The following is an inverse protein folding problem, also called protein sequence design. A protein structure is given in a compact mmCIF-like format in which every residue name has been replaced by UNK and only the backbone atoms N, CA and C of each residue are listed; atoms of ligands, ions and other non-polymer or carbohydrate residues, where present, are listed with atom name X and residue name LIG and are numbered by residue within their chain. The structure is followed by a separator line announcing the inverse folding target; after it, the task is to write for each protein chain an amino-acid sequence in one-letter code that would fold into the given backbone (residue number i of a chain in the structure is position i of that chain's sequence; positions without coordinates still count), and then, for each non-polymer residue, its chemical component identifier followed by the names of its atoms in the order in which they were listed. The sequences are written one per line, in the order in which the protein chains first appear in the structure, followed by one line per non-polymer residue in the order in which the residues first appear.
data_IF_968455084270
#
_entry.id   IF_968455084270
#
_cell.length_a   1.000
_cell.length_b   1.000
_cell.length_c   1.000
_cell.angle_alpha   90.00
_cell.angle_beta   90.00
_cell.angle_gamma   90.00
#
_symmetry.space_group_name_H-M   'P 1'
#
loop_
_entity.id
_entity.type
_entity.pdbx_description
1 polymer ?
#
# COMPACT_ATOMS: atom_id res chain seq x y z
N UNK A 1 1.14 -10.36 -4.52
CA UNK A 1 0.09 -10.55 -5.64
C UNK A 1 -1.17 -10.46 -5.25
N UNK A 2 -1.77 -11.72 -4.83
CA UNK A 2 -3.36 -12.02 -4.32
C UNK A 2 -3.17 -10.41 -3.30
N UNK A 3 -2.58 -9.78 -2.94
CA UNK A 3 -2.81 -8.57 -1.96
C UNK A 3 -2.71 -7.72 -2.97
N UNK A 4 -1.96 -7.37 -3.88
CA UNK A 4 -2.22 -6.14 -4.64
C UNK A 4 -4.16 -6.52 -5.44
N UNK A 5 -4.16 -7.49 -5.87
CA UNK A 5 -5.59 -8.06 -6.41
C UNK A 5 -6.96 -7.37 -5.20
N UNK A 6 -6.63 -7.88 -3.96
CA UNK A 6 -7.22 -7.36 -2.55
C UNK A 6 -7.41 -5.68 -2.73
N UNK A 7 -6.33 -5.24 -3.16
CA UNK A 7 -6.29 -3.95 -2.48
C UNK A 7 -7.03 -3.24 -3.86
N UNK A 8 -7.22 -3.59 -5.10
CA UNK A 8 -7.94 -3.20 -6.41
C UNK A 8 -9.12 -3.22 -5.85
N UNK A 9 -9.50 -4.39 -5.32
CA UNK A 9 -11.37 -4.81 -4.87
C UNK A 9 -11.41 -3.79 -4.08
N UNK A 10 -10.30 -3.45 -3.16
CA UNK A 10 -11.12 -2.86 -1.54
C UNK A 10 -10.99 -1.38 -2.01
N UNK A 11 -9.96 -1.22 -3.52
CA UNK A 11 -10.31 0.69 -3.58
C UNK A 11 -11.87 0.52 -4.08
N UNK A 12 -13.03 -0.15 -4.76
CA UNK A 12 -13.93 0.23 -4.88
C UNK A 12 -14.64 -0.12 -4.03
N UNK A 13 -14.39 -0.82 -2.86
CA UNK A 13 -15.13 -1.27 -2.28
C UNK A 13 -14.75 -0.30 -0.64
N UNK A 14 -13.96 0.81 -1.07
CA UNK A 14 -13.45 1.46 0.51
C UNK A 14 -14.37 1.84 1.18
N UNK A 15 -15.26 1.94 1.05
CA UNK A 15 -16.34 1.47 1.86
C UNK A 15 -16.12 0.70 3.64
N UNK A 16 -16.01 -0.50 2.75
CA UNK A 16 -15.29 -1.89 3.84
C UNK A 16 -14.09 -1.81 4.18
N UNK A 17 -13.35 -0.50 3.90
CA UNK A 17 -12.38 -0.77 4.58
C UNK A 17 -11.97 -1.47 5.71
N UNK A 18 -12.98 -1.53 6.76
CA UNK A 18 -13.29 -2.68 7.96
C UNK A 18 -12.53 -3.66 7.80
N UNK A 19 -12.77 -4.35 6.51
CA UNK A 19 -12.37 -5.29 5.97
C UNK A 19 -10.82 -5.48 6.04
N UNK A 20 -10.20 -4.52 6.09
CA UNK A 20 -8.67 -4.92 5.67
C UNK A 20 -8.28 -5.70 7.36
N UNK A 21 -7.48 -6.89 7.11
CA UNK A 21 -7.37 -7.49 8.48
C UNK A 21 -5.63 -7.63 8.16
N UNK A 22 -5.14 -7.87 9.83
CA UNK A 22 -3.89 -7.46 9.62
C UNK A 22 -3.68 -8.56 10.98
N UNK A 23 -3.38 -9.59 10.22
CA UNK A 23 -3.03 -11.03 10.75
C UNK A 23 -1.90 -11.14 11.21
N UNK A 24 -1.07 -11.26 12.39
CA UNK A 24 -0.09 -11.47 13.56
C UNK A 24 0.15 -12.35 13.74
N UNK A 25 -0.36 -13.49 14.34
CA UNK A 25 -0.08 -14.55 13.91
C UNK A 25 -1.36 -15.61 13.74
N UNK A 26 -1.40 -16.84 14.08
CA UNK A 26 -2.66 -17.78 13.78
C UNK A 26 -3.21 -17.47 15.00
N UNK A 27 -3.43 -16.86 16.01
CA UNK A 27 -4.80 -16.08 17.05
C UNK A 27 -5.02 -14.74 17.28
N UNK A 28 -4.61 -13.74 16.15
CA UNK A 28 -4.89 -12.41 16.55
C UNK A 28 -4.82 -12.25 15.43
N UNK A 29 -6.06 -11.43 14.96
CA UNK A 29 -6.20 -10.84 13.40
C UNK A 29 -6.47 -9.40 13.86
N UNK A 30 -6.30 -8.23 13.28
CA UNK A 30 -6.40 -6.93 13.83
C UNK A 30 -6.72 -6.59 12.35
N UNK A 31 -7.93 -5.55 13.00
CA UNK A 31 -8.23 -4.46 11.59
C UNK A 31 -8.45 -3.10 11.60
N UNK A 32 -7.68 -2.29 13.31
CA UNK A 32 -7.36 -1.53 13.54
C UNK A 32 -6.12 -1.07 14.12
N UNK A 33 -5.42 0.02 13.99
CA UNK A 33 -4.21 0.42 14.84
C UNK A 33 -4.77 0.36 16.74
N UNK A 34 -5.65 0.55 17.26
CA UNK A 34 -6.19 0.77 18.09
C UNK A 34 -6.20 -0.90 18.81
N UNK A 35 -5.92 -2.01 18.11
CA UNK A 35 -6.32 -3.18 18.28
C UNK A 35 -4.38 -3.65 18.78
N UNK A 36 -3.73 -2.75 18.18
CA UNK A 36 -2.06 -3.13 18.40
C UNK A 36 -1.91 -2.95 20.27
N UNK A 37 -1.60 -3.60 20.65
CA UNK A 37 -0.81 -3.24 22.42
C UNK A 37 0.43 -2.57 22.37
N UNK A 38 1.35 -2.68 21.32
CA UNK A 38 2.47 -1.72 21.34
C UNK A 38 2.51 -0.65 20.66
N UNK A 39 2.68 0.30 21.54
CA UNK A 39 2.74 1.64 21.20
C UNK A 39 3.38 2.08 19.79
N UNK A 40 4.45 1.49 19.89
CA UNK A 40 5.81 1.17 18.59
C UNK A 40 4.60 0.66 17.22
N UNK A 41 4.15 -0.59 17.78
CA UNK A 41 3.41 -0.84 16.35
C UNK A 41 1.71 -0.43 15.60
N UNK A 42 1.85 0.56 16.81
CA UNK A 42 0.33 1.25 16.36
C UNK A 42 1.16 2.93 15.38
N UNK A 43 2.22 2.91 15.65
CA UNK A 43 2.90 4.00 14.99
C UNK A 43 3.18 3.71 13.77
N UNK A 44 3.94 2.55 13.62
CA UNK A 44 4.38 1.85 12.38
C UNK A 44 3.54 1.62 11.64
N UNK A 45 2.32 0.83 12.39
CA UNK A 45 0.83 0.62 11.26
C UNK A 45 0.23 1.99 10.60
N UNK A 46 0.19 3.19 11.43
CA UNK A 46 -0.24 4.49 10.53
C UNK A 46 0.38 4.61 9.90
N UNK A 47 1.75 4.18 9.63
CA UNK A 47 3.08 4.47 8.66
C UNK A 47 2.30 3.31 7.43
N UNK A 48 2.56 2.78 8.03
CA UNK A 48 1.78 1.43 6.73
C UNK A 48 0.79 2.00 5.99
N UNK A 49 -0.21 2.62 6.56
CA UNK A 49 -1.44 2.42 6.08
C UNK A 49 -1.40 4.04 5.17
N UNK A 50 -0.23 5.12 5.67
CA UNK A 50 -0.08 5.95 4.95
C UNK A 50 0.43 5.33 3.48
N UNK A 51 1.81 4.34 3.77
CA UNK A 51 2.48 4.31 2.40
C UNK A 51 1.12 3.28 1.74
N UNK A 52 0.40 2.58 2.21
CA UNK A 52 -0.59 1.97 1.13
C UNK A 52 -1.82 3.17 0.13
N UNK A 53 -1.85 4.12 1.25
CA UNK A 53 -2.35 5.58 0.65
C UNK A 53 -1.87 5.61 -0.51
N UNK A 54 -0.50 6.20 -0.38
CA UNK A 54 0.20 6.68 -0.94
C UNK A 54 0.42 5.70 -2.77
N UNK A 55 0.67 4.22 -2.39
CA UNK A 55 0.65 3.44 -3.52
C UNK A 55 -0.66 3.59 -4.36
N UNK A 56 -2.15 3.37 -3.62
CA UNK A 56 -2.76 3.66 -4.39
C UNK A 56 -2.64 5.03 -5.17
N UNK A 57 -2.61 5.55 -4.85
CA UNK A 57 -2.63 7.56 -5.39
C UNK A 57 -1.81 6.97 -6.64
N UNK A 58 -0.41 6.50 -6.21
CA UNK A 58 0.96 6.52 -7.23
C UNK A 58 0.19 5.89 -8.54
N UNK A 59 -0.75 4.88 -8.59
CA UNK A 59 -0.85 3.76 -8.97
C UNK A 59 -1.97 4.58 -10.39
N UNK A 60 -2.85 5.56 -9.13
CA UNK A 60 -4.03 6.32 -10.17
C UNK A 60 -3.41 6.85 -11.01
N UNK A 61 -2.59 7.80 -10.33
CA UNK A 61 -1.57 8.45 -11.38
C UNK A 61 -0.78 7.89 -12.55
N UNK A 62 -0.95 6.69 -12.01
CA UNK A 62 0.39 5.85 -13.41
C UNK A 62 -1.06 5.91 -14.94
N UNK A 63 -1.92 5.18 -13.76
CA UNK A 63 -3.07 4.44 -15.02
C UNK A 63 -3.64 5.85 -15.73
N UNK A 64 -3.70 6.90 -15.38
CA UNK A 64 -3.68 8.23 -15.48
C UNK A 64 -3.20 8.78 -16.92
N UNK A 65 -1.93 8.72 -16.55
CA UNK A 65 -0.98 8.87 -17.66
C UNK A 65 -0.91 7.88 -18.74
N UNK A 66 -1.10 6.68 -18.35
CA UNK A 66 -0.83 5.31 -19.21
C UNK A 66 -2.07 5.70 -20.76
N UNK A 67 -3.11 6.25 -20.09
CA UNK A 67 -4.26 6.60 -20.84
C UNK A 67 -3.78 7.92 -21.53
N UNK A 68 -3.85 9.01 -21.06
CA UNK A 68 -2.82 10.14 -21.43
C UNK A 68 -1.95 9.47 -22.80
N UNK A 69 -1.24 8.69 -22.58
CA UNK A 69 -0.42 8.05 -23.54
C UNK A 69 -0.87 7.44 -24.60
N UNK A 70 -1.82 6.37 -24.50
CA UNK A 70 -2.77 5.99 -25.46
C UNK A 70 -3.39 6.66 -26.78
N UNK A 71 -3.73 7.76 -25.97
CA UNK A 71 -4.51 9.13 -26.87
C UNK A 71 -3.69 10.20 -27.64
N UNK A 72 -2.08 9.88 -27.41
CA UNK A 72 -1.50 10.94 -28.07
C UNK A 72 -0.60 10.01 -29.33
N UNK A 73 -0.13 11.13 -29.92
CA UNK A 73 0.72 11.00 -30.70
C UNK A 73 1.60 11.51 -30.57
N UNK A 74 3.13 11.09 -31.31
CA UNK A 74 4.36 11.69 -31.63
C UNK A 74 4.91 12.69 -30.44
N UNK A 75 5.15 13.74 -30.41
CA UNK A 75 5.76 14.50 -29.66
C UNK A 75 5.40 14.14 -28.15
N UNK A 76 3.47 14.13 -27.82
CA UNK A 76 3.24 13.71 -26.70
C UNK A 76 3.42 12.64 -26.25
N UNK A 77 3.16 11.77 -26.52
CA UNK A 77 3.59 10.35 -26.06
C UNK A 77 5.36 10.32 -25.97
N UNK A 78 6.25 10.87 -26.40
CA UNK A 78 7.39 11.38 -25.82
C UNK A 78 7.60 12.09 -24.60
N UNK A 79 6.50 12.93 -24.69
CA UNK A 79 7.12 13.40 -23.40
C UNK A 79 6.07 12.86 -22.18
N UNK A 80 5.28 11.95 -22.47
CA UNK A 80 4.55 11.21 -21.37
C UNK A 80 5.51 10.04 -21.06
N UNK A 81 6.47 9.86 -21.79
CA UNK A 81 7.27 8.52 -21.51
C UNK A 81 8.12 8.69 -20.38
N UNK A 82 9.16 9.46 -19.98
CA UNK A 82 9.86 9.80 -19.02
C UNK A 82 8.84 9.83 -17.47
N UNK A 83 8.02 10.37 -17.69
CA UNK A 83 6.82 10.33 -16.88
C UNK A 83 6.65 9.16 -16.01
N UNK A 84 5.72 8.12 -17.13
CA UNK A 84 5.16 6.92 -16.84
C UNK A 84 6.81 6.14 -16.24
N UNK A 85 7.35 6.16 -16.89
CA UNK A 85 8.62 5.11 -16.00
C UNK A 85 8.96 5.45 -14.74
N UNK A 86 9.37 6.86 -14.59
CA UNK A 86 9.04 7.28 -13.16
C UNK A 86 8.16 6.76 -12.80
N UNK A 87 6.83 7.12 -12.67
CA UNK A 87 6.06 5.93 -11.60
C UNK A 87 6.57 4.87 -11.67
N UNK A 88 6.39 4.12 -12.62
CA UNK A 88 6.79 2.50 -12.48
C UNK A 88 7.77 2.33 -12.05
N UNK A 89 8.55 3.07 -11.73
CA UNK A 89 9.95 2.96 -10.87
C UNK A 89 9.63 2.87 -9.57
N UNK A 90 8.84 4.08 -9.54
CA UNK A 90 8.01 3.65 -7.69
C UNK A 90 7.58 3.32 -7.19
N UNK A 91 6.81 2.14 -8.14
CA UNK A 91 6.21 1.31 -7.59
C UNK A 91 6.63 0.14 -6.83
N UNK A 92 7.38 -0.39 -7.34
CA UNK A 92 7.90 -1.48 -6.73
C UNK A 92 8.55 -0.80 -4.91
N UNK A 93 8.87 0.57 -5.44
CA UNK A 93 9.63 0.78 -4.64
C UNK A 93 9.03 1.25 -2.91
N UNK A 94 7.75 1.41 -3.35
CA UNK A 94 6.38 1.85 -2.21
C UNK A 94 6.15 0.51 -1.50
N UNK A 95 6.12 -0.67 -2.88
CA UNK A 95 5.79 -2.00 -2.35
C UNK A 95 7.15 -2.81 -1.38
N UNK A 96 7.95 -1.88 -1.53
CA UNK A 96 9.25 -2.85 -1.05
C UNK A 96 9.28 -2.03 1.01
N UNK A 97 8.37 -1.00 0.77
CA UNK A 97 8.58 -0.24 2.16
C UNK A 97 7.26 -0.73 2.83
N UNK A 98 6.02 -1.17 2.11
CA UNK A 98 5.45 -1.89 2.84
C UNK A 98 5.27 -2.79 3.55
N UNK A 99 6.12 -3.79 2.23
CA UNK A 99 6.61 -5.38 3.11
C UNK A 99 7.48 -4.90 4.54
N UNK A 100 8.37 -4.00 4.06
CA UNK A 100 9.08 -3.76 5.61
C UNK A 100 8.20 -3.61 6.82
N UNK A 101 7.58 -2.20 6.77
CA UNK A 101 6.60 -1.82 7.65
C UNK A 101 5.57 -2.88 7.98
N UNK A 102 5.42 -4.21 7.34
CA UNK A 102 4.46 -4.80 7.82
C UNK A 102 4.65 -5.82 8.41
N UNK A 103 6.10 -6.45 8.11
CA UNK A 103 7.08 -7.35 9.31
C UNK A 103 7.33 -6.48 10.69
N UNK A 104 7.73 -4.91 10.13
CA UNK A 104 7.82 -4.62 11.43
C UNK A 104 7.12 -4.33 12.38
N UNK A 105 5.41 -4.26 12.12
CA UNK A 105 4.03 -3.93 12.91
C UNK A 105 4.41 -5.21 13.11
N UNK A 106 4.70 -6.53 12.81
CA UNK A 106 4.55 -8.18 13.49
C UNK A 106 5.33 -8.40 14.38
N UNK A 107 6.47 -7.68 14.09
CA UNK A 107 7.65 -7.95 15.10
C UNK A 107 7.42 -7.73 16.47
N UNK A 108 6.90 -5.81 16.40
CA UNK A 108 6.88 -5.16 17.03
C UNK A 108 5.77 -5.31 18.64
N UNK A 109 4.54 -5.86 17.25
CA UNK A 109 3.55 -6.36 18.51
C UNK A 109 3.72 -7.86 18.92
N UNK A 110 4.79 -8.95 18.22
CA UNK A 110 4.22 -9.81 18.93
C UNK A 110 5.64 -9.74 20.16
N UNK A 111 6.57 -9.58 20.35
CA UNK A 111 7.42 -9.09 21.16
C UNK A 111 6.46 -8.63 22.16
N UNK A 112 5.48 -7.60 22.12
CA UNK A 112 5.06 -6.75 23.30
C UNK A 112 4.16 -8.12 23.73
N UNK A 113 3.21 -8.50 22.88
CA UNK A 113 2.73 -10.05 23.46
C UNK A 113 2.92 -10.79 24.23
N UNK A 114 4.62 -11.16 23.98
CA UNK A 114 5.41 -12.13 24.60
C UNK A 114 5.43 -11.64 26.18
N UNK A 115 5.63 -10.40 26.53
CA UNK A 115 6.37 -9.95 27.63
C UNK A 115 5.04 -9.79 28.35
#
# INVERSE_FOLDING_TARGET
RQRLAALKYAGKEEEKKADFHFIIDDSATYSHWSDFRSKEAQNVYRQLIQKEKDLNQLQSNLNKKREEYIHENGLGKKKLEPSILDLEKRVPQIMEEIEKLTNEVRRLEIEKLRR
#
